data_IF_218410759860
#
_entry.id   IF_218410759860
#
_cell.length_a   1.000
_cell.length_b   1.000
_cell.length_c   1.000
_cell.angle_alpha   90.00
_cell.angle_beta   90.00
_cell.angle_gamma   90.00
#
_symmetry.space_group_name_H-M   'P 1'
#
loop_
_entity.id
_entity.type
_entity.pdbx_description
1 polymer ?
#
# COMPACT_ATOMS: atom_id res chain seq x y z
N UNK A 1 -40.30 59.76 -6.48
CA UNK A 1 -39.94 58.46 -5.89
C UNK A 1 -38.86 57.64 -6.57
N UNK A 2 -37.96 57.23 -5.80
CA UNK A 2 -36.66 56.72 -6.75
C UNK A 2 -37.12 55.28 -7.09
N UNK A 3 -36.78 55.04 -8.30
CA UNK A 3 -36.80 53.23 -8.69
C UNK A 3 -35.56 52.53 -7.61
N UNK A 4 -35.78 51.58 -6.92
CA UNK A 4 -34.39 51.06 -6.32
C UNK A 4 -34.28 49.16 -7.07
N UNK A 5 -33.12 49.35 -7.97
CA UNK A 5 -32.95 48.53 -8.16
C UNK A 5 -32.70 46.81 -8.16
N UNK A 6 -33.66 46.53 -8.35
CA UNK A 6 -33.27 44.82 -7.69
C UNK A 6 -31.93 44.10 -7.72
N UNK A 7 -31.90 43.63 -6.38
CA UNK A 7 -30.33 42.82 -6.70
C UNK A 7 -30.05 41.42 -7.34
N UNK A 8 -29.03 41.87 -8.00
CA UNK A 8 -28.02 40.67 -9.13
C UNK A 8 -27.91 39.16 -8.09
N UNK A 9 -28.52 38.17 -8.66
CA UNK A 9 -28.64 36.94 -8.51
C UNK A 9 -27.19 36.29 -8.87
N UNK A 10 -26.54 35.39 -7.86
CA UNK A 10 -25.40 35.50 -8.22
C UNK A 10 -25.37 33.96 -8.23
N UNK A 11 -24.52 33.88 -9.30
CA UNK A 11 -24.25 32.27 -10.57
C UNK A 11 -24.23 31.15 -8.98
N UNK A 12 -25.07 29.77 -9.29
CA UNK A 12 -24.94 28.94 -8.34
C UNK A 12 -23.22 28.35 -8.96
N UNK A 13 -23.21 27.73 -7.38
CA UNK A 13 -21.55 26.91 -8.08
C UNK A 13 -21.77 25.45 -9.21
N UNK A 14 -20.62 25.50 -9.93
CA UNK A 14 -21.19 24.05 -10.69
C UNK A 14 -21.57 22.71 -10.15
N UNK A 15 -22.47 22.32 -9.99
CA UNK A 15 -22.32 20.51 -9.16
C UNK A 15 -21.39 19.80 -10.31
N UNK A 16 -20.46 19.54 -9.32
CA UNK A 16 -19.56 18.63 -10.02
C UNK A 16 -20.05 17.27 -10.12
N UNK A 17 -20.83 16.71 -11.04
CA UNK A 17 -21.43 15.26 -11.36
C UNK A 17 -20.13 14.50 -11.81
N UNK A 18 -20.77 13.50 -10.46
CA UNK A 18 -19.90 12.35 -10.34
C UNK A 18 -20.01 11.11 -12.02
N UNK A 19 -19.42 11.56 -12.61
CA UNK A 19 -19.36 10.52 -14.00
C UNK A 19 -18.76 9.48 -12.90
N UNK A 20 -19.55 8.05 -13.25
CA UNK A 20 -19.03 7.44 -13.29
C UNK A 20 -18.12 6.14 -14.39
N UNK A 21 -17.05 5.68 -13.87
CA UNK A 21 -16.20 5.48 -14.77
C UNK A 21 -17.23 4.08 -15.58
N UNK A 22 -16.49 4.29 -16.68
CA UNK A 22 -17.16 3.17 -17.61
C UNK A 22 -16.96 1.80 -16.91
N UNK A 23 -17.37 0.74 -17.19
CA UNK A 23 -17.71 -0.55 -16.65
C UNK A 23 -16.72 -1.28 -16.88
N UNK A 24 -15.99 -1.99 -16.36
CA UNK A 24 -14.97 -2.72 -16.47
C UNK A 24 -13.13 -1.51 -16.51
N UNK A 25 -13.09 -0.42 -15.82
CA UNK A 25 -11.60 0.34 -15.25
C UNK A 25 -11.99 -0.83 -14.24
N UNK A 26 -10.74 -0.93 -13.28
CA UNK A 26 -10.59 -1.20 -12.10
C UNK A 26 -10.86 0.10 -11.05
N UNK A 27 -11.42 -0.08 -10.06
CA UNK A 27 -11.53 1.22 -9.41
C UNK A 27 -10.80 1.91 -9.55
N UNK A 28 -10.30 3.36 -9.16
CA UNK A 28 -8.87 4.41 -9.24
C UNK A 28 -8.50 4.30 -8.08
N UNK A 29 -6.87 3.80 -7.98
CA UNK A 29 -6.37 3.70 -6.46
C UNK A 29 -6.47 5.07 -5.92
N UNK A 30 -6.07 4.80 -4.62
CA UNK A 30 -6.21 6.02 -3.67
C UNK A 30 -5.10 6.19 -2.90
N UNK A 31 -4.69 7.37 -2.89
CA UNK A 31 -3.26 7.72 -2.48
C UNK A 31 -3.45 8.69 -1.53
N UNK A 32 -2.85 8.20 -0.85
CA UNK A 32 -2.96 9.51 0.93
C UNK A 32 -1.93 10.42 0.74
N UNK A 33 -2.34 11.69 0.81
CA UNK A 33 -1.18 12.81 1.04
C UNK A 33 -1.28 13.41 2.54
N UNK A 34 0.10 13.22 3.44
CA UNK A 34 -0.14 13.77 4.36
C UNK A 34 1.04 14.82 4.35
N UNK A 35 0.66 16.23 4.49
CA UNK A 35 1.52 17.40 4.25
C UNK A 35 0.99 18.70 5.65
N UNK A 36 1.62 19.41 6.09
CA UNK A 36 0.40 20.48 6.34
C UNK A 36 0.53 21.57 6.00
N UNK A 37 0.93 21.52 5.00
CA UNK A 37 0.80 22.77 3.97
C UNK A 37 -0.33 22.58 3.33
N UNK A 38 -1.04 23.41 2.52
CA UNK A 38 -2.29 23.35 1.59
C UNK A 38 -2.15 23.44 0.53
N UNK A 39 -0.83 23.88 0.17
CA UNK A 39 -0.42 24.56 -1.06
C UNK A 39 0.24 23.27 -1.88
N UNK A 40 0.70 22.11 -0.99
CA UNK A 40 1.68 21.49 -1.36
C UNK A 40 0.59 20.13 -1.44
N UNK A 41 -0.42 20.12 -0.38
CA UNK A 41 -1.35 19.08 -0.72
C UNK A 41 -2.27 19.07 -2.19
N UNK A 42 -2.49 20.52 -2.15
CA UNK A 42 -3.26 20.45 -3.59
C UNK A 42 -2.99 20.81 -4.76
N UNK A 43 -1.29 20.54 -4.70
CA UNK A 43 -0.35 20.46 -6.00
C UNK A 43 -0.70 19.10 -6.49
N UNK A 44 -0.26 17.91 -5.40
CA UNK A 44 -0.03 16.99 -5.42
C UNK A 44 -1.37 16.46 -5.70
N UNK A 45 -2.83 16.37 -4.66
CA UNK A 45 -4.30 16.12 -5.28
C UNK A 45 -4.29 16.51 -7.25
N UNK A 46 -4.31 17.80 -7.22
CA UNK A 46 -4.04 17.89 -8.85
C UNK A 46 -3.82 16.85 -9.10
N UNK A 47 -1.68 17.01 -9.40
CA UNK A 47 -0.97 16.17 -10.30
C UNK A 47 -1.87 14.65 -10.40
N UNK A 48 -1.99 14.14 -8.93
CA UNK A 48 -2.36 12.54 -8.77
C UNK A 48 -4.20 12.45 -9.51
N UNK A 49 -4.43 13.16 -9.22
CA UNK A 49 -6.46 13.41 -9.76
C UNK A 49 -6.12 13.30 -11.16
N UNK A 50 -5.38 14.08 -11.72
CA UNK A 50 -5.33 14.43 -13.42
C UNK A 50 -4.41 13.54 -14.14
N UNK A 51 -4.12 12.20 -13.56
CA UNK A 51 -3.04 10.53 -13.58
C UNK A 51 -4.25 9.83 -13.56
N UNK A 52 -5.47 9.83 -12.38
CA UNK A 52 -6.37 8.77 -12.65
C UNK A 52 -6.75 8.52 -10.81
N UNK A 53 -5.96 9.32 -10.24
CA UNK A 53 -6.12 8.32 -8.91
C UNK A 53 -7.11 8.95 -8.24
N UNK A 54 -7.62 8.54 -6.94
CA UNK A 54 -8.21 9.40 -6.15
C UNK A 54 -7.25 9.63 -4.84
N UNK A 55 -7.33 10.74 -4.35
CA UNK A 55 -6.47 11.52 -3.30
C UNK A 55 -7.46 11.58 -1.95
N UNK A 56 -6.76 11.01 -1.51
CA UNK A 56 -7.04 11.44 0.52
C UNK A 56 -6.16 12.73 1.17
N UNK A 57 -6.61 13.15 1.65
CA UNK A 57 -5.90 14.53 2.39
C UNK A 57 -5.73 14.06 3.83
N UNK A 58 -4.40 14.35 4.86
CA UNK A 58 -4.02 14.96 5.77
C UNK A 58 -3.14 15.81 6.58
N UNK A 59 -3.60 16.53 6.95
CA UNK A 59 -2.61 17.78 8.15
C UNK A 59 -1.91 17.29 9.10
N UNK A 60 -1.94 15.82 9.40
CA UNK A 60 -1.23 15.56 10.65
C UNK A 60 -1.04 14.68 10.75
N UNK A 61 0.28 13.62 11.42
CA UNK A 61 0.42 12.37 11.40
C UNK A 61 -0.65 11.36 12.05
N UNK A 62 -1.30 11.68 13.07
CA UNK A 62 -2.57 11.05 13.90
C UNK A 62 -3.75 11.18 13.09
N UNK A 63 -3.90 12.02 11.91
CA UNK A 63 -4.72 12.17 11.24
C UNK A 63 -5.07 10.76 10.20
N UNK A 64 -3.69 10.95 9.12
CA UNK A 64 -3.46 10.36 8.23
C UNK A 64 -3.18 8.27 9.24
N UNK A 65 -3.17 8.47 10.12
CA UNK A 65 -3.06 7.21 10.94
C UNK A 65 -4.42 6.57 10.79
N UNK A 66 -5.24 7.66 11.55
CA UNK A 66 -6.68 7.15 11.36
C UNK A 66 -7.56 6.73 10.48
N UNK A 67 -7.06 7.45 9.16
CA UNK A 67 -7.28 7.26 7.70
C UNK A 67 -6.58 5.44 7.33
N UNK A 68 -5.67 5.55 7.56
CA UNK A 68 -5.25 4.17 7.31
C UNK A 68 -5.60 3.39 8.07
N UNK A 69 -6.01 3.29 9.56
CA UNK A 69 -7.13 2.56 10.26
C UNK A 69 -8.22 1.53 10.40
N UNK A 70 -8.75 3.18 9.16
CA UNK A 70 -10.33 2.82 8.60
C UNK A 70 -10.63 1.95 7.63
N UNK A 71 -11.41 0.93 7.39
CA UNK A 71 -11.39 -0.18 6.73
C UNK A 71 -12.59 0.04 5.53
N UNK A 72 -13.54 1.47 5.25
CA UNK A 72 -14.13 1.82 4.39
C UNK A 72 -12.84 2.65 3.74
N UNK A 73 -11.96 2.99 3.96
CA UNK A 73 -11.10 4.09 3.17
C UNK A 73 -9.84 3.19 2.72
N UNK A 74 -9.72 2.49 2.13
CA UNK A 74 -8.07 1.51 1.87
C UNK A 74 -7.96 2.53 0.78
N UNK A 75 -6.73 2.74 1.41
CA UNK A 75 -4.88 3.39 0.54
C UNK A 75 -4.04 2.90 -0.30
N UNK A 76 -4.30 3.07 -1.29
CA UNK A 76 -2.74 1.63 -1.66
C UNK A 76 -1.58 2.08 -1.52
N UNK A 77 -1.41 3.61 -1.71
CA UNK A 77 -0.26 4.18 -0.97
C UNK A 77 -0.67 5.78 -0.56
N UNK A 78 0.90 5.78 0.41
CA UNK A 78 0.86 6.91 0.94
C UNK A 78 2.00 7.76 0.82
N UNK A 79 1.68 8.88 0.52
CA UNK A 79 3.13 10.09 0.51
C UNK A 79 2.65 11.31 1.40
N UNK A 80 4.32 11.10 2.71
CA UNK A 80 4.03 11.57 3.63
C UNK A 80 5.39 12.68 3.84
N UNK A 81 5.16 13.95 4.21
CA UNK A 81 6.04 14.89 4.60
C UNK A 81 6.55 14.46 6.02
N UNK A 82 7.80 14.97 6.09
CA UNK A 82 9.37 14.35 7.36
C UNK A 82 8.58 15.29 8.35
N UNK A 83 8.41 17.06 8.14
CA UNK A 83 8.13 17.07 8.73
C UNK A 83 6.40 18.05 9.09
N UNK A 84 6.03 17.12 10.16
CA UNK A 84 4.56 17.90 10.50
C UNK A 84 4.21 18.24 11.73
N UNK A 85 3.04 19.10 12.12
CA UNK A 85 2.83 19.39 13.83
C UNK A 85 2.81 18.87 14.60
N UNK A 86 2.41 17.33 15.00
CA UNK A 86 2.05 16.94 15.81
C UNK A 86 3.19 15.21 15.95
N UNK A 87 4.05 14.40 15.12
CA UNK A 87 5.10 14.12 15.20
C UNK A 87 5.43 13.87 14.03
N UNK A 88 7.36 13.71 14.31
CA UNK A 88 7.93 13.41 12.71
C UNK A 88 7.50 12.74 11.75
N UNK A 89 7.32 12.67 10.36
CA UNK A 89 6.73 11.50 9.41
C UNK A 89 7.83 10.43 9.06
N UNK A 90 8.87 10.56 10.01
CA UNK A 90 10.06 9.50 10.20
C UNK A 90 9.35 8.07 11.55
N UNK A 91 8.77 9.55 12.26
CA UNK A 91 8.08 8.52 13.38
C UNK A 91 6.44 7.87 13.13
N UNK A 92 6.02 8.77 11.96
CA UNK A 92 4.51 8.06 11.45
C UNK A 92 4.75 6.53 10.40
N UNK A 93 6.01 6.79 9.46
CA UNK A 93 6.49 5.80 9.07
C UNK A 93 6.55 4.59 9.88
N UNK A 94 7.25 4.96 10.73
CA UNK A 94 7.79 3.71 11.99
C UNK A 94 6.66 3.05 12.60
N UNK A 95 5.70 3.73 13.03
CA UNK A 95 4.01 2.70 13.33
C UNK A 95 3.61 2.48 12.48
N UNK A 96 3.36 3.10 10.74
CA UNK A 96 2.98 2.31 9.96
C UNK A 96 3.73 0.62 9.72
N UNK A 97 5.15 0.85 9.63
CA UNK A 97 5.53 -0.12 9.51
C UNK A 97 5.33 -1.42 10.75
N UNK A 98 4.91 -0.75 12.02
CA UNK A 98 4.43 -1.49 12.67
C UNK A 98 3.10 -2.28 13.55
N UNK A 99 2.76 -1.66 12.56
CA UNK A 99 0.92 -2.72 12.31
C UNK A 99 1.05 -3.40 11.51
N UNK A 100 0.48 -4.63 11.45
CA UNK A 100 0.54 -5.40 10.97
C UNK A 100 -0.77 -5.53 9.46
N UNK A 101 -1.64 -4.43 9.65
CA UNK A 101 -2.79 -4.10 8.74
C UNK A 101 -2.04 -3.05 7.94
N UNK A 102 -0.95 -2.26 8.27
CA UNK A 102 -0.59 -1.69 7.60
C UNK A 102 1.07 -1.25 6.68
N UNK A 103 1.81 -2.47 7.71
CA UNK A 103 3.40 -2.76 7.50
C UNK A 103 3.39 -2.91 5.94
N UNK A 104 2.64 -3.25 5.08
CA UNK A 104 3.12 -3.55 3.70
C UNK A 104 2.17 -2.36 2.77
N UNK A 105 2.05 -1.50 3.49
CA UNK A 105 1.51 -0.32 2.24
C UNK A 105 2.34 0.60 1.81
N UNK A 106 2.76 0.56 0.83
CA UNK A 106 3.99 1.43 0.10
C UNK A 106 3.84 2.82 0.59
N UNK A 107 4.94 3.54 0.94
CA UNK A 107 5.28 4.89 1.58
C UNK A 107 6.59 5.71 0.87
N UNK A 108 5.94 6.59 0.59
CA UNK A 108 6.88 7.46 -0.25
C UNK A 108 7.46 8.89 0.70
N UNK A 109 8.19 8.66 1.09
CA UNK A 109 8.73 10.35 1.96
C UNK A 109 9.13 11.11 1.31
N UNK A 110 8.57 12.56 1.93
CA UNK A 110 8.66 14.04 0.97
C UNK A 110 9.54 14.74 2.22
N UNK A 111 10.81 15.63 1.74
CA UNK A 111 10.89 16.55 3.02
C UNK A 111 11.20 17.79 1.90
N UNK A 112 10.70 19.44 2.93
CA UNK A 112 11.30 20.31 2.07
C UNK A 112 12.62 20.85 2.62
N UNK A 113 13.20 19.82 3.54
CA UNK A 113 14.63 20.13 4.06
C UNK A 113 15.57 18.87 4.42
N UNK A 114 15.76 18.33 2.87
CA UNK A 114 16.07 17.39 2.77
C UNK A 114 17.46 16.91 3.38
N UNK A 115 17.76 16.14 4.38
CA UNK A 115 19.55 15.81 4.38
C UNK A 115 19.52 14.35 3.94
N UNK A 116 21.14 13.94 3.46
CA UNK A 116 20.98 12.58 3.54
C UNK A 116 20.64 11.87 4.43
N UNK A 117 20.84 12.11 5.83
CA UNK A 117 20.67 11.50 6.89
C UNK A 117 18.85 10.82 6.69
N UNK A 118 17.93 11.95 6.67
CA UNK A 118 16.31 11.21 6.86
C UNK A 118 16.13 10.79 5.69
N UNK A 119 16.95 10.40 4.25
CA UNK A 119 17.00 9.58 3.40
C UNK A 119 17.14 8.68 3.84
N UNK A 120 18.45 8.24 4.36
CA UNK A 120 19.03 6.97 4.54
C UNK A 120 18.25 6.55 6.04
N UNK A 121 17.47 7.45 6.38
CA UNK A 121 16.57 6.95 7.77
C UNK A 121 15.56 6.48 7.01
N UNK A 122 14.53 7.14 6.01
CA UNK A 122 13.47 6.51 5.58
C UNK A 122 13.60 5.32 4.90
N UNK A 123 14.58 4.93 4.14
CA UNK A 123 14.99 3.71 3.64
C UNK A 123 15.31 2.38 4.45
N UNK A 124 15.99 3.15 5.45
CA UNK A 124 16.06 1.98 6.59
C UNK A 124 14.93 1.61 7.32
N UNK A 125 13.74 2.62 7.47
CA UNK A 125 12.27 2.83 8.08
C UNK A 125 11.64 1.58 7.08
N UNK A 126 12.07 1.81 5.74
CA UNK A 126 11.01 0.82 4.58
C UNK A 126 10.68 2.04 4.07
N UNK A 127 10.73 2.79 3.48
CA UNK A 127 10.07 3.49 2.77
C UNK A 127 10.44 3.34 1.71
N UNK A 128 9.33 3.44 0.65
CA UNK A 128 9.53 2.89 -0.67
C UNK A 128 10.16 3.92 -1.40
N UNK A 129 10.22 4.93 -1.36
CA UNK A 129 11.03 6.46 -1.86
C UNK A 129 11.21 7.64 -1.28
N UNK A 130 12.07 7.99 -1.45
CA UNK A 130 12.19 9.34 -0.40
C UNK A 130 12.11 10.58 -1.74
N UNK A 131 11.91 12.03 -1.51
CA UNK A 131 11.78 12.85 -2.02
C UNK A 131 12.09 14.35 -1.14
N UNK A 132 13.00 15.33 -2.19
CA UNK A 132 13.52 16.65 -1.35
C UNK A 132 12.58 17.23 -2.18
N UNK A 133 11.78 18.26 -1.71
CA UNK A 133 11.09 19.57 -2.25
C UNK A 133 11.71 20.64 -2.86
N UNK A 134 11.31 21.10 -3.93
CA UNK A 134 10.07 20.98 -4.49
C UNK A 134 10.48 19.47 -5.95
N UNK A 135 8.66 19.29 -6.06
CA UNK A 135 9.09 18.43 -6.76
C UNK A 135 8.53 18.79 -8.16
N UNK A 136 9.16 17.96 -9.26
CA UNK A 136 8.89 18.27 -10.75
C UNK A 136 7.66 17.32 -10.37
N UNK A 137 6.12 18.02 -10.89
CA UNK A 137 5.02 16.92 -11.56
C UNK A 137 5.93 15.53 -12.03
N UNK A 138 6.47 15.28 -13.02
CA UNK A 138 6.67 14.27 -13.81
C UNK A 138 7.37 13.30 -13.14
N UNK A 139 8.14 13.78 -12.09
CA UNK A 139 8.74 12.70 -10.88
C UNK A 139 8.08 12.17 -9.99
N UNK A 140 6.84 12.83 -9.46
CA UNK A 140 5.71 12.17 -8.49
C UNK A 140 4.88 11.36 -9.06
N UNK A 141 4.57 11.51 -10.55
CA UNK A 141 3.86 10.45 -10.65
C UNK A 141 4.43 9.45 -11.47
N UNK A 142 6.05 9.52 -12.19
CA UNK A 142 6.89 8.29 -12.16
C UNK A 142 6.91 7.31 -10.97
N UNK A 143 7.09 7.90 -9.96
CA UNK A 143 7.68 7.54 -8.64
C UNK A 143 6.07 6.48 -8.34
N UNK A 144 5.04 7.24 -7.90
CA UNK A 144 3.92 6.57 -7.76
C UNK A 144 3.28 5.42 -8.59
N UNK A 145 3.43 5.65 -9.52
CA UNK A 145 3.02 4.70 -10.86
C UNK A 145 4.38 3.37 -10.17
N UNK A 146 5.48 3.41 -10.23
CA UNK A 146 6.89 2.62 -10.08
C UNK A 146 6.03 1.61 -8.79
N UNK A 147 6.27 2.57 -7.75
CA UNK A 147 5.99 2.24 -6.69
C UNK A 147 4.85 1.05 -6.41
N UNK A 148 3.28 1.49 -6.63
CA UNK A 148 2.25 0.80 -7.57
C UNK A 148 2.55 -0.29 -7.50
N UNK A 149 3.29 -0.46 -8.96
CA UNK A 149 3.25 -1.54 -9.31
C UNK A 149 4.45 -2.78 -9.19
N UNK A 150 5.61 -2.22 -8.37
CA UNK A 150 5.69 -2.87 -7.64
C UNK A 150 4.92 -3.80 -6.50
N UNK A 151 4.54 -2.85 -5.91
CA UNK A 151 3.90 -3.47 -4.47
C UNK A 151 2.56 -4.42 -5.17
N UNK A 152 2.03 -4.29 -6.13
CA UNK A 152 1.09 -4.93 -6.85
C UNK A 152 1.23 -6.24 -7.55
N UNK A 153 3.00 -6.65 -7.83
CA UNK A 153 3.90 -7.00 -8.25
C UNK A 153 4.01 -8.66 -7.36
N UNK A 154 4.34 -7.51 -6.25
CA UNK A 154 4.88 -8.48 -4.80
C UNK A 154 3.66 -9.19 -4.32
N UNK A 155 1.95 -8.46 -4.48
CA UNK A 155 0.83 -9.00 -3.69
C UNK A 155 0.84 -10.13 -4.69
N UNK A 156 0.74 -10.20 -6.14
CA UNK A 156 0.70 -10.73 -6.72
C UNK A 156 1.40 -12.48 -6.37
N UNK A 157 2.72 -11.92 -6.32
CA UNK A 157 3.42 -13.23 -6.29
C UNK A 157 3.56 -14.02 -5.30
N UNK A 158 3.09 -13.09 -4.19
CA UNK A 158 3.06 -13.66 -2.47
C UNK A 158 1.80 -14.46 -2.67
N UNK A 159 0.70 -14.28 -3.20
CA UNK A 159 -0.90 -14.42 -3.61
C UNK A 159 -0.55 -16.34 -4.06
N UNK A 160 0.45 -15.85 -5.38
CA UNK A 160 0.48 -17.36 -6.27
C UNK A 160 1.10 -17.99 -5.50
N UNK A 161 2.21 -17.70 -4.42
CA UNK A 161 3.14 -18.51 -3.79
C UNK A 161 2.21 -19.42 -2.11
N UNK A 162 1.72 -18.52 -1.69
CA UNK A 162 0.81 -18.86 -1.59
C UNK A 162 -0.56 -20.13 -1.94
N UNK A 163 -0.95 -20.07 -3.36
CA UNK A 163 -1.91 -20.72 -3.51
C UNK A 163 -1.07 -22.10 -3.74
N UNK A 164 0.67 -22.07 -4.47
CA UNK A 164 0.87 -22.81 -4.77
C UNK A 164 0.83 -23.69 -3.26
N UNK A 165 1.40 -23.24 -2.01
CA UNK A 165 1.78 -24.10 -0.76
C UNK A 165 0.32 -25.14 -0.13
N UNK A 166 -0.92 -23.84 -0.62
CA UNK A 166 -2.02 -24.44 0.19
C UNK A 166 -2.60 -25.86 -1.05
N UNK A 167 -2.62 -25.86 -2.27
CA UNK A 167 -1.91 -27.28 -3.32
C UNK A 167 -1.51 -27.90 -2.77
N UNK A 168 -0.28 -27.68 -2.16
CA UNK A 168 0.42 -28.96 -1.95
C UNK A 168 0.23 -29.72 -0.15
N UNK A 169 -0.68 -28.96 0.42
CA UNK A 169 -0.74 -29.23 1.78
C UNK A 169 -1.46 -30.62 1.94
N UNK A 170 -0.78 -31.70 2.56
CA UNK A 170 -1.12 -32.72 2.90
C UNK A 170 -2.10 -32.38 3.82
N UNK A 171 -3.08 -32.82 4.15
CA UNK A 171 -4.36 -32.97 5.11
C UNK A 171 -4.44 -34.69 5.65
N UNK A 172 -4.36 -34.49 7.01
CA UNK A 172 -4.54 -35.60 7.74
C UNK A 172 -4.27 -35.68 9.10
N UNK A 173 -4.78 -36.11 9.95
CA UNK A 173 -4.85 -36.68 11.45
C UNK A 173 -4.49 -37.67 12.06
N UNK A 174 -4.63 -38.38 11.46
CA UNK A 174 -4.12 -39.87 11.28
C UNK A 174 -3.02 -39.94 12.38
N UNK A 175 -2.71 -40.83 13.12
CA UNK A 175 -1.48 -41.05 14.25
C UNK A 175 -0.76 -41.91 12.64
N UNK A 176 -0.96 -42.99 11.91
CA UNK A 176 0.26 -43.23 11.27
C UNK A 176 0.43 -42.04 10.30
N UNK A 177 0.18 -40.51 10.07
CA UNK A 177 0.01 -39.61 9.03
C UNK A 177 1.04 -38.74 10.23
N UNK A 178 0.65 -38.36 11.12
CA UNK A 178 1.75 -37.45 12.12
C UNK A 178 3.08 -38.62 12.30
N UNK A 179 3.12 -39.70 12.60
CA UNK A 179 4.64 -40.30 12.72
C UNK A 179 5.22 -40.16 11.26
N UNK A 180 4.82 -39.88 9.80
CA UNK A 180 4.83 -39.89 8.81
C UNK A 180 5.38 -38.50 8.78
N UNK A 181 5.29 -37.25 8.83
CA UNK A 181 5.32 -35.93 9.04
C UNK A 181 6.26 -35.58 10.11
N UNK A 182 6.47 -36.66 11.13
CA UNK A 182 7.83 -36.40 12.37
C UNK A 182 9.13 -37.36 11.42
N UNK A 183 9.10 -38.11 10.51
CA UNK A 183 10.03 -38.93 9.96
C UNK A 183 10.16 -37.78 9.09
N UNK A 184 9.81 -36.74 8.12
CA UNK A 184 9.75 -35.93 7.11
C UNK A 184 10.61 -34.85 7.62
N UNK A 185 10.45 -34.61 8.59
CA UNK A 185 10.88 -33.20 9.04
C UNK A 185 12.29 -33.49 9.62
N UNK A 186 12.45 -34.92 10.07
CA UNK A 186 14.23 -35.32 10.44
C UNK A 186 14.73 -35.22 9.31
N UNK A 187 13.99 -36.40 8.16
CA UNK A 187 15.19 -36.35 6.92
C UNK A 187 14.87 -35.52 5.79
N UNK A 188 13.87 -34.22 5.90
CA UNK A 188 14.21 -33.28 4.60
C UNK A 188 15.18 -32.09 5.00
N UNK A 189 15.92 -31.77 6.26
CA UNK A 189 17.21 -30.47 6.08
C UNK A 189 18.52 -31.81 5.83
N UNK A 190 18.43 -33.14 5.19
CA UNK A 190 19.39 -33.77 5.05
C UNK A 190 19.77 -34.07 3.29
N UNK A 191 20.78 -34.32 3.14
CA UNK A 191 20.91 -34.57 1.77
C UNK A 191 20.83 -35.93 1.43
N UNK A 192 20.18 -37.21 1.93
CA UNK A 192 20.13 -38.24 1.78
C UNK A 192 19.22 -38.65 0.73
N UNK A 193 19.13 -39.79 -0.11
CA UNK A 193 18.14 -39.95 -0.79
C UNK A 193 16.98 -41.12 0.04
N UNK A 194 15.92 -40.52 -0.68
CA UNK A 194 14.75 -40.92 0.12
C UNK A 194 13.77 -41.71 -0.60
N UNK A 195 13.41 -43.15 -0.07
CA UNK A 195 12.55 -43.68 -1.25
C UNK A 195 10.92 -43.48 -0.47
N UNK A 196 10.11 -43.69 -1.30
CA UNK A 196 8.71 -43.11 -0.49
C UNK A 196 7.73 -44.44 -1.58
N UNK A 197 7.03 -45.42 -0.76
CA UNK A 197 6.20 -45.89 -0.99
C UNK A 197 4.56 -46.26 -0.80
N UNK A 198 3.61 -46.77 -1.22
CA UNK A 198 2.22 -46.31 -0.82
C UNK A 198 1.69 -47.19 -2.35
N UNK A 199 0.40 -47.26 -1.90
CA UNK A 199 -0.61 -47.26 -3.30
C UNK A 199 -0.47 -46.42 -3.88
N UNK A 200 -1.68 -46.46 -5.48
CA UNK A 200 -2.12 -45.48 -6.23
C UNK A 200 -2.52 -44.40 -5.65
N UNK A 201 -2.46 -42.86 -5.60
CA UNK A 201 -3.21 -42.48 -5.59
C UNK A 201 -3.32 -41.91 -3.49
N UNK A 202 -2.38 -42.41 -2.98
CA UNK A 202 -2.06 -42.28 -1.51
C UNK A 202 -0.96 -41.09 -0.95
N UNK A 203 -0.89 -40.39 -2.33
CA UNK A 203 -0.03 -39.31 -1.86
C UNK A 203 1.24 -38.60 -1.78
N UNK A 204 1.55 -39.84 -2.69
CA UNK A 204 3.41 -40.20 -2.48
C UNK A 204 4.34 -38.56 -3.17
N UNK A 205 3.21 -38.23 -3.92
CA UNK A 205 4.17 -37.38 -4.80
C UNK A 205 3.93 -35.57 -3.65
N UNK A 206 3.28 -35.65 -2.73
CA UNK A 206 3.29 -34.60 -2.22
C UNK A 206 4.20 -34.63 -1.28
N UNK A 207 4.80 -35.75 -0.61
CA UNK A 207 5.48 -36.04 0.46
C UNK A 207 6.86 -35.81 -0.06
N UNK A 208 7.34 -35.80 -1.15
CA UNK A 208 8.02 -35.85 -2.10
C UNK A 208 9.17 -34.22 -2.28
N UNK A 209 8.35 -33.47 -2.05
CA UNK A 209 7.94 -31.95 -2.32
C UNK A 209 8.58 -31.47 -1.21
#
# INVERSE_FOLDING_TARGET
MPDVPTPFRAPSSPSFSQSSPPPGTPAPRTVLVVDDEKNIRRTLQLVLEGEGFRVSGAETAAEALAILASPESPVDLAILDVKLPDMSGLDALAKIRSDEGTKDLPIIVISGHATVNDAVQAIKLGASDFFEKPLARERIVVSVRNVLHAALAQRELARVSEQQLQRYQMIGRSAPIQRLFHEIEKVAPTKASVLITGESGTGKELIAR
#
